data_IF_794550678455
#
_entry.id   IF_794550678455
#
_cell.length_a   1.000
_cell.length_b   1.000
_cell.length_c   1.000
_cell.angle_alpha   90.00
_cell.angle_beta   90.00
_cell.angle_gamma   90.00
#
_symmetry.space_group_name_H-M   'P 1'
#
loop_
_entity.id
_entity.type
_entity.pdbx_description
1 polymer ?
#
# COMPACT_ATOMS: atom_id res chain seq x y z
N UNK A 1 -3.99 60.24 -10.45
CA UNK A 1 -3.85 59.61 -9.11
C UNK A 1 -2.99 58.34 -9.35
N UNK A 2 -1.32 58.28 -9.61
CA UNK A 2 -0.96 57.28 -9.74
C UNK A 2 -0.93 56.15 -8.51
N UNK A 3 -1.93 55.30 -8.14
CA UNK A 3 -2.30 54.04 -7.38
C UNK A 3 -0.65 53.41 -7.00
N UNK A 4 0.19 53.71 -6.12
CA UNK A 4 1.65 52.68 -5.99
C UNK A 4 1.36 51.41 -6.03
N UNK A 5 2.10 50.83 -7.18
CA UNK A 5 2.49 49.43 -6.95
C UNK A 5 3.02 48.36 -5.79
N UNK A 6 3.07 49.27 -4.88
CA UNK A 6 3.60 48.59 -3.74
C UNK A 6 2.53 47.80 -3.30
N UNK A 7 0.75 48.42 -3.58
CA UNK A 7 -0.49 48.03 -3.12
C UNK A 7 -0.79 46.40 -3.59
N UNK A 8 -0.62 46.75 -4.68
CA UNK A 8 -0.43 45.46 -5.93
C UNK A 8 0.54 44.15 -5.65
N UNK A 9 1.71 44.44 -4.77
CA UNK A 9 2.85 43.59 -4.81
C UNK A 9 2.20 42.76 -3.19
N UNK A 10 1.52 43.60 -2.35
CA UNK A 10 0.77 43.03 -1.09
C UNK A 10 0.05 42.35 -1.50
N UNK A 11 -1.13 42.34 -2.12
CA UNK A 11 -1.97 41.43 -2.27
C UNK A 11 -1.84 40.22 -3.34
N UNK A 12 -0.80 40.62 -3.95
CA UNK A 12 -0.40 39.34 -4.52
C UNK A 12 0.83 38.17 -3.89
N UNK A 13 1.25 38.79 -2.71
CA UNK A 13 2.35 37.99 -1.36
C UNK A 13 0.36 37.13 -0.57
N UNK A 14 -0.18 37.47 -0.70
CA UNK A 14 -1.60 36.77 0.07
C UNK A 14 -2.24 35.70 -0.46
N UNK A 15 -2.12 35.49 -1.63
CA UNK A 15 -2.58 34.36 -2.24
C UNK A 15 -1.50 33.11 -2.15
N UNK A 16 -0.69 33.24 -1.28
CA UNK A 16 0.75 32.05 -2.05
C UNK A 16 0.54 31.17 -0.75
N UNK A 17 -0.44 31.30 0.26
CA UNK A 17 -0.58 29.98 1.32
C UNK A 17 -2.04 29.01 1.39
N UNK A 18 -2.02 28.25 -0.04
CA UNK A 18 -2.77 27.47 -0.17
C UNK A 18 -2.38 25.99 -0.77
N UNK A 19 -2.31 25.54 0.16
CA UNK A 19 -2.28 23.77 0.26
C UNK A 19 -0.82 24.02 1.00
N UNK A 20 -0.95 23.48 2.43
CA UNK A 20 -1.66 21.70 2.57
C UNK A 20 -2.27 22.05 3.56
N UNK A 21 -3.74 21.95 4.02
CA UNK A 21 -4.47 21.68 5.23
C UNK A 21 -4.45 19.99 5.10
N UNK A 22 -3.16 19.96 6.12
CA UNK A 22 -3.39 18.45 6.69
C UNK A 22 -4.45 18.44 7.97
N UNK A 23 -5.61 17.40 7.02
CA UNK A 23 -6.48 17.04 7.14
C UNK A 23 -6.15 15.73 8.59
N UNK A 24 -5.87 16.05 9.51
CA UNK A 24 -5.69 15.13 10.87
C UNK A 24 -6.75 14.63 10.83
N UNK A 25 -6.90 13.43 10.29
CA UNK A 25 -8.71 12.35 10.76
C UNK A 25 -8.01 11.60 11.54
N UNK A 26 -9.03 12.94 12.48
CA UNK A 26 -9.23 12.27 14.46
C UNK A 26 -9.22 10.42 14.11
N UNK A 27 -8.76 9.93 14.53
CA UNK A 27 -8.59 8.51 14.83
C UNK A 27 -9.42 8.38 15.94
N UNK A 28 -10.76 8.51 15.73
CA UNK A 28 -11.69 7.53 16.72
C UNK A 28 -11.52 6.33 16.15
N UNK A 29 -10.70 5.85 17.38
CA UNK A 29 -10.18 3.83 17.74
C UNK A 29 -11.81 3.78 18.01
N UNK A 30 -12.60 2.97 16.93
CA UNK A 30 -13.07 1.75 17.19
C UNK A 30 -12.29 0.80 17.93
N UNK A 31 -12.27 0.60 18.84
CA UNK A 31 -12.21 -0.56 19.80
C UNK A 31 -12.30 -1.73 18.92
N UNK A 32 -11.68 -3.04 18.68
CA UNK A 32 -12.23 -4.14 18.30
C UNK A 32 -11.93 -4.63 17.15
N UNK A 33 -10.30 -4.56 16.67
CA UNK A 33 -9.43 -5.68 16.19
C UNK A 33 -8.44 -5.57 15.95
N UNK A 34 -7.45 -5.37 17.35
CA UNK A 34 -6.12 -5.79 17.23
C UNK A 34 -5.81 -7.01 16.17
N UNK A 35 -5.92 -6.75 14.90
CA UNK A 35 -5.46 -8.16 14.10
C UNK A 35 -4.12 -8.94 14.49
N UNK A 36 -4.08 -9.78 14.22
CA UNK A 36 -2.99 -10.97 14.86
C UNK A 36 -1.13 -10.20 14.70
N UNK A 37 -1.00 -10.40 15.29
CA UNK A 37 -0.19 -9.11 15.06
C UNK A 37 0.85 -9.50 14.20
N UNK A 38 1.46 -8.38 13.17
CA UNK A 38 1.97 -8.42 11.66
C UNK A 38 3.22 -9.55 11.89
N UNK A 39 3.63 -10.25 11.35
CA UNK A 39 5.20 -11.09 11.48
C UNK A 39 5.76 -10.34 11.50
N UNK A 40 6.72 -10.46 12.23
CA UNK A 40 7.80 -9.48 12.55
C UNK A 40 8.80 -9.16 10.84
N UNK A 41 8.87 -9.82 10.37
CA UNK A 41 9.96 -9.86 8.80
C UNK A 41 8.96 -9.28 7.71
N UNK A 42 7.49 -8.75 8.07
CA UNK A 42 7.25 -7.55 7.16
C UNK A 42 7.22 -6.30 7.80
N UNK A 43 7.93 -5.18 6.87
CA UNK A 43 8.48 -3.79 7.29
C UNK A 43 7.07 -3.13 6.46
N UNK A 44 6.95 -3.28 5.48
CA UNK A 44 5.63 -2.45 4.69
C UNK A 44 4.39 -3.31 4.30
N UNK A 45 2.79 -2.87 5.12
CA UNK A 45 2.05 -3.34 3.73
C UNK A 45 1.23 -2.49 2.82
N UNK A 46 1.33 -2.62 1.55
CA UNK A 46 0.69 -1.63 0.13
C UNK A 46 -0.66 -2.23 0.11
N UNK A 47 -1.31 -1.13 -0.26
CA UNK A 47 -1.54 -0.25 0.93
C UNK A 47 -1.70 -0.47 2.44
N UNK A 48 -1.55 0.50 3.64
CA UNK A 48 -1.65 0.63 4.93
C UNK A 48 -3.49 -0.51 5.12
N UNK A 49 -3.02 -1.56 6.04
CA UNK A 49 -4.44 -1.49 6.72
C UNK A 49 -5.35 -0.82 7.01
N UNK A 50 -6.58 -0.92 6.19
CA UNK A 50 -7.41 -0.04 6.83
C UNK A 50 -7.77 1.16 5.95
N UNK A 51 -7.03 1.10 4.70
CA UNK A 51 -6.77 2.64 4.11
C UNK A 51 -7.79 2.78 3.26
N UNK A 52 -8.07 3.83 2.96
CA UNK A 52 -9.32 4.75 1.49
C UNK A 52 -8.14 4.85 0.25
N UNK A 53 -8.20 4.16 -0.88
CA UNK A 53 -7.49 4.51 -1.90
C UNK A 53 -8.17 4.20 -3.50
N UNK A 54 -7.57 4.36 -4.46
CA UNK A 54 -8.14 4.86 -5.95
C UNK A 54 -8.02 3.10 -6.64
N UNK A 55 -9.24 3.24 -7.48
CA UNK A 55 -9.47 1.51 -7.93
C UNK A 55 -8.10 1.16 -8.84
N UNK A 56 -7.45 2.03 -8.89
CA UNK A 56 -5.83 1.65 -9.82
C UNK A 56 -4.72 1.50 -8.83
N UNK A 57 -4.84 2.07 -7.34
CA UNK A 57 -3.98 1.30 -6.12
C UNK A 57 -2.70 0.18 -6.73
N UNK A 58 -1.61 0.30 -6.41
CA UNK A 58 -1.11 -0.91 -6.31
C UNK A 58 -1.34 -1.43 -4.73
N UNK A 59 -1.03 -3.09 -4.62
CA UNK A 59 -0.94 -3.05 -3.52
C UNK A 59 0.10 -4.42 -3.11
N UNK A 60 0.42 -4.83 -2.08
CA UNK A 60 1.76 -5.65 -1.69
C UNK A 60 2.49 -5.44 -0.40
N UNK A 61 3.38 -6.15 -0.22
CA UNK A 61 4.49 -5.67 1.35
C UNK A 61 5.68 -5.95 0.69
N UNK A 62 6.67 -5.24 1.58
CA UNK A 62 7.86 -5.55 1.64
C UNK A 62 8.03 -6.31 2.85
N UNK A 63 9.63 -7.02 3.08
CA UNK A 63 9.57 -7.74 4.28
C UNK A 63 11.29 -7.13 4.44
N UNK A 64 11.75 -7.53 5.48
CA UNK A 64 13.34 -7.34 5.70
C UNK A 64 14.26 -8.01 5.15
N UNK A 65 15.13 -7.37 4.49
CA UNK A 65 16.30 -7.47 3.54
C UNK A 65 16.91 -8.88 3.66
N UNK A 66 16.75 -9.50 5.02
CA UNK A 66 17.51 -11.15 4.58
C UNK A 66 16.95 -12.26 5.56
N UNK A 67 16.93 -13.11 5.32
CA UNK A 67 17.32 -13.35 4.64
C UNK A 67 16.24 -13.06 3.08
N UNK A 68 16.82 -14.05 1.80
CA UNK A 68 16.18 -13.59 0.46
C UNK A 68 14.86 -14.54 0.37
N UNK A 69 13.63 -14.29 0.21
CA UNK A 69 12.20 -14.76 0.23
C UNK A 69 11.39 -14.43 -1.29
N UNK A 70 10.34 -15.90 -1.02
CA UNK A 70 9.49 -15.98 -2.37
C UNK A 70 8.59 -15.34 -1.54
N UNK A 71 7.87 -14.43 -2.15
CA UNK A 71 6.60 -14.06 -1.77
C UNK A 71 5.22 -14.27 -3.35
N UNK A 72 4.41 -14.73 -2.54
CA UNK A 72 2.87 -15.20 -3.24
C UNK A 72 2.06 -14.16 -3.16
N UNK A 73 1.34 -13.56 -3.66
CA UNK A 73 0.21 -12.58 -3.20
C UNK A 73 -0.97 -12.99 -3.97
N UNK A 74 -2.14 -13.02 -2.99
CA UNK A 74 -3.34 -13.30 -3.54
C UNK A 74 -4.40 -11.46 -3.44
N UNK A 75 -5.14 -11.48 -3.71
CA UNK A 75 -5.98 -10.86 -3.49
C UNK A 75 -7.64 -11.66 -3.83
N UNK A 76 -8.53 -10.79 -2.33
CA UNK A 76 -10.01 -11.42 -2.14
C UNK A 76 -10.30 -12.78 -2.76
N UNK A 77 -9.14 -13.65 -2.13
CA UNK A 77 -8.91 -15.35 -2.32
C UNK A 77 -8.26 -15.85 -3.38
N UNK A 78 -8.21 -14.54 -4.61
CA UNK A 78 -7.66 -15.65 -5.93
C UNK A 78 -5.63 -15.32 -5.72
N UNK A 79 -5.35 -15.99 -6.03
CA UNK A 79 -3.87 -16.36 -6.28
C UNK A 79 -3.65 -15.46 -7.48
N UNK A 80 -2.66 -14.21 -7.34
CA UNK A 80 -1.93 -13.53 -8.57
C UNK A 80 -0.86 -14.82 -9.20
N UNK A 81 -0.83 -14.12 -10.34
CA UNK A 81 0.29 -14.48 -11.39
C UNK A 81 1.79 -13.90 -10.99
N UNK A 82 2.78 -14.94 -10.75
CA UNK A 82 3.83 -14.61 -10.17
C UNK A 82 4.86 -13.72 -11.38
N UNK A 83 4.22 -13.69 -12.20
CA UNK A 83 5.08 -12.72 -13.44
C UNK A 83 4.02 -11.53 -14.01
N UNK A 84 3.40 -11.05 -12.83
CA UNK A 84 2.42 -10.07 -12.69
C UNK A 84 2.63 -9.09 -11.70
N UNK A 85 3.31 -9.10 -10.85
CA UNK A 85 3.94 -8.53 -9.57
C UNK A 85 5.61 -8.23 -9.83
N UNK A 86 5.80 -7.23 -9.78
CA UNK A 86 7.27 -6.83 -9.15
C UNK A 86 7.33 -7.48 -8.23
N UNK A 87 8.34 -8.23 -8.26
CA UNK A 87 8.94 -8.87 -7.15
C UNK A 87 10.45 -8.59 -7.32
N UNK A 88 10.68 -7.26 -6.39
CA UNK A 88 12.39 -7.08 -6.74
C UNK A 88 13.25 -7.95 -5.59
N UNK A 89 13.81 -8.86 -6.07
CA UNK A 89 14.94 -10.08 -5.61
C UNK A 89 15.58 -8.96 -4.87
N UNK A 90 16.35 -7.83 -5.17
CA UNK A 90 17.17 -7.16 -4.29
C UNK A 90 16.69 -6.64 -3.17
N UNK A 91 14.70 -6.47 -2.49
CA UNK A 91 14.56 -6.08 -1.75
C UNK A 91 13.66 -6.40 -0.78
N UNK A 92 13.54 -8.06 -1.32
CA UNK A 92 12.05 -8.80 -0.60
C UNK A 92 10.59 -8.50 -0.93
N UNK A 93 10.72 -7.28 -2.06
CA UNK A 93 9.47 -6.44 -2.22
C UNK A 93 8.27 -6.83 -3.08
N UNK A 94 7.28 -7.49 -2.97
CA UNK A 94 6.57 -8.27 -3.74
C UNK A 94 5.40 -6.40 -3.93
N UNK A 95 5.01 -5.83 -5.26
CA UNK A 95 4.18 -5.39 -5.55
C UNK A 95 3.45 -5.24 -7.03
N UNK A 96 1.77 -5.60 -6.80
CA UNK A 96 1.61 -5.65 -8.02
C UNK A 96 0.44 -3.96 -8.16
N UNK A 97 0.74 -4.12 -9.73
CA UNK A 97 -0.33 -2.77 -10.38
C UNK A 97 -1.33 -3.17 -10.92
N UNK A 98 -2.55 -2.77 -10.60
CA UNK A 98 -3.61 -3.23 -11.22
C UNK A 98 -3.63 -2.64 -12.69
N UNK A 99 -4.16 -3.23 -13.96
CA UNK A 99 -3.51 -2.68 -15.20
C UNK A 99 -4.34 -3.67 -16.15
N UNK A 100 -4.65 -3.01 -17.57
CA UNK A 100 -5.66 -4.09 -18.59
C UNK A 100 -5.16 -5.27 -19.24
N UNK A 101 -3.98 -5.28 -18.83
CA UNK A 101 -3.55 -6.49 -19.32
C UNK A 101 -2.86 -7.42 -18.56
N UNK A 102 -3.14 -7.00 -16.95
CA UNK A 102 -3.07 -7.90 -15.97
C UNK A 102 -4.52 -8.93 -15.32
N UNK A 103 -4.36 -9.85 -14.62
CA UNK A 103 -5.51 -10.65 -14.11
C UNK A 103 -6.44 -9.72 -13.27
N UNK A 104 -6.19 -8.89 -12.49
CA UNK A 104 -6.66 -7.49 -11.51
C UNK A 104 -6.46 -6.67 -12.39
N UNK A 105 -7.68 -6.06 -13.46
CA UNK A 105 -7.56 -5.33 -14.13
C UNK A 105 -7.79 -4.07 -13.50
N UNK A 106 -8.60 -4.07 -12.34
CA UNK A 106 -9.01 -2.49 -11.26
C UNK A 106 -9.21 -3.75 -9.78
N UNK A 107 -9.35 -3.28 -9.09
CA UNK A 107 -10.01 -3.35 -7.47
C UNK A 107 -11.29 -3.14 -7.72
N UNK A 108 -11.80 -3.83 -6.60
CA UNK A 108 -13.08 -3.55 -6.40
C UNK A 108 -13.35 -2.76 -5.84
N UNK A 109 -14.35 -2.01 -6.13
CA UNK A 109 -15.22 -0.91 -5.46
C UNK A 109 -15.74 -1.42 -3.68
N UNK A 110 -14.87 -0.49 -2.65
CA UNK A 110 -15.37 -0.98 -1.48
C UNK A 110 -14.21 -1.88 -0.84
N UNK A 111 -14.65 -2.66 -0.31
CA UNK A 111 -13.00 -3.44 0.38
C UNK A 111 -12.98 -5.01 -0.35
N UNK A 112 -11.24 -4.72 -0.23
CA UNK A 112 -10.14 -5.83 -1.02
C UNK A 112 -9.40 -6.44 0.09
N UNK A 113 -9.37 -7.16 0.57
CA UNK A 113 -8.39 -8.01 1.20
C UNK A 113 -7.10 -9.00 0.27
N UNK A 114 -5.83 -8.01 0.77
CA UNK A 114 -5.14 -8.72 0.15
C UNK A 114 -4.52 -9.82 1.47
N UNK A 115 -3.62 -10.68 0.41
CA UNK A 115 -3.07 -11.86 1.71
C UNK A 115 -1.29 -12.41 0.83
N UNK A 116 -0.45 -12.41 1.51
CA UNK A 116 0.81 -12.87 1.19
C UNK A 116 1.28 -14.43 1.55
N UNK A 117 1.25 -15.09 0.86
CA UNK A 117 2.17 -15.84 1.91
C UNK A 117 3.59 -16.37 1.34
N UNK A 118 4.57 -16.17 2.01
CA UNK A 118 6.11 -15.99 2.16
C UNK A 118 7.33 -16.72 2.94
N UNK A 119 8.06 -17.18 2.13
CA UNK A 119 9.01 -18.94 2.68
C UNK A 119 10.48 -18.42 2.21
N UNK A 120 11.77 -18.71 3.05
CA UNK A 120 12.95 -18.36 2.56
C UNK A 120 13.15 -18.89 0.78
N UNK A 121 13.48 -18.28 0.11
CA UNK A 121 14.10 -19.03 -0.95
C UNK A 121 14.73 -20.36 -1.17
N UNK A 122 15.75 -20.10 -0.43
CA UNK A 122 16.76 -21.70 -0.49
C UNK A 122 16.05 -22.62 0.28
N UNK A 123 14.84 -22.58 1.07
CA UNK A 123 13.94 -23.91 1.69
C UNK A 123 12.39 -24.36 0.75
N UNK A 124 11.81 -23.18 -0.10
CA UNK A 124 10.61 -23.63 -0.74
C UNK A 124 9.33 -23.87 0.02
N UNK A 125 8.53 -23.71 -0.88
CA UNK A 125 7.19 -23.92 0.06
C UNK A 125 6.54 -24.50 1.37
N UNK A 126 7.52 -25.68 1.20
CA UNK A 126 6.97 -26.31 2.24
C UNK A 126 8.17 -25.75 3.49
N UNK A 127 8.86 -24.92 3.78
CA UNK A 127 9.68 -24.30 4.64
C UNK A 127 8.82 -24.18 5.92
N UNK A 128 9.08 -24.91 7.30
CA UNK A 128 8.86 -24.20 8.62
C UNK A 128 8.94 -23.23 9.24
N UNK A 129 9.90 -22.17 7.87
CA UNK A 129 9.73 -20.41 8.34
C UNK A 129 8.72 -20.04 7.51
N UNK A 130 7.85 -20.68 6.84
CA UNK A 130 6.69 -19.97 6.13
C UNK A 130 6.13 -18.66 7.22
N UNK A 131 5.80 -17.85 6.59
CA UNK A 131 4.63 -16.79 6.95
C UNK A 131 3.69 -16.43 6.16
N UNK A 132 2.55 -15.66 6.89
CA UNK A 132 1.49 -15.42 5.87
C UNK A 132 1.69 -14.01 6.99
N UNK A 133 0.36 -13.30 6.00
CA UNK A 133 -0.47 -12.36 6.40
C UNK A 133 -1.62 -11.51 5.44
N UNK A 134 -2.97 -10.96 5.99
CA UNK A 134 -3.52 -10.62 5.46
C UNK A 134 -3.89 -9.51 6.14
N UNK A 135 -4.16 -8.29 4.86
CA UNK A 135 -4.67 -6.86 5.24
C UNK A 135 -5.95 -6.65 3.94
N UNK A 136 -6.34 -5.52 4.87
CA UNK A 136 -7.91 -5.51 3.74
C UNK A 136 -7.84 -3.85 3.75
N UNK A 137 -8.60 -2.63 2.62
CA UNK A 137 -8.30 -1.92 1.90
C UNK A 137 -9.38 -1.44 1.72
N UNK A 138 -9.45 -0.34 1.21
CA UNK A 138 -10.89 0.24 0.59
C UNK A 138 -10.53 0.98 -0.53
N UNK A 139 -11.27 0.64 -1.72
CA UNK A 139 -11.05 1.49 -3.08
C UNK A 139 -12.49 1.89 -3.52
N UNK A 140 -12.08 3.31 -3.91
CA UNK A 140 -13.15 4.03 -4.46
C UNK A 140 -13.20 5.18 -5.52
#
# INVERSE_FOLDING_TARGET
MALSRRRQALIAALIATAGVASITAAVLVRDGDSGPPVDSRVEELIPEPGSEVLVQQAFGLDLTDSPRYVIELYLNGHRLPDNESVQATSVNRSVYQPGRTQTVTKLRAGENCARAVFYPFAEGPTSPRRGEVRWCFRAA
#
